data_IF_038462812028
#
_entry.id   IF_038462812028
#
_cell.length_a   1.000
_cell.length_b   1.000
_cell.length_c   1.000
_cell.angle_alpha   90.00
_cell.angle_beta   90.00
_cell.angle_gamma   90.00
#
_symmetry.space_group_name_H-M   'P 1'
#
loop_
_entity.id
_entity.type
_entity.pdbx_description
1 polymer ?
#
# COMPACT_ATOMS: atom_id res chain seq x y z
N UNK A 1 -21.23 22.49 -7.26
CA UNK A 1 -19.18 21.99 -7.27
C UNK A 1 -19.88 21.22 -6.41
N UNK A 2 -18.99 19.44 -6.99
CA UNK A 2 -19.16 18.52 -5.94
C UNK A 2 -17.89 18.89 -4.81
N UNK A 3 -18.31 18.72 -3.75
CA UNK A 3 -17.50 19.49 -2.64
C UNK A 3 -16.69 18.54 -1.71
N UNK A 4 -16.89 17.04 -2.48
CA UNK A 4 -16.07 15.70 -1.63
C UNK A 4 -15.83 14.45 -2.44
N UNK A 5 -15.00 13.72 -2.23
CA UNK A 5 -14.86 12.67 -3.03
C UNK A 5 -15.21 11.38 -2.36
N UNK A 6 -15.73 9.97 -2.49
CA UNK A 6 -15.58 9.32 -1.53
C UNK A 6 -15.16 7.70 -2.60
N UNK A 7 -14.78 6.82 -1.44
CA UNK A 7 -14.43 5.87 -2.41
C UNK A 7 -16.12 4.89 -2.85
N UNK A 8 -16.15 4.62 -3.93
CA UNK A 8 -17.29 3.52 -4.13
C UNK A 8 -16.80 2.22 -4.53
N UNK A 9 -15.90 1.65 -4.52
CA UNK A 9 -15.53 0.37 -5.33
C UNK A 9 -14.31 0.01 -4.47
N UNK A 10 -13.78 -1.38 -3.96
CA UNK A 10 -12.18 -1.81 -3.53
C UNK A 10 -12.02 -2.95 -3.97
N UNK A 11 -11.06 -3.00 -4.48
CA UNK A 11 -10.17 -4.49 -5.02
C UNK A 11 -9.20 -4.82 -4.81
N UNK A 12 -8.69 -6.16 -4.90
CA UNK A 12 -7.14 -6.75 -4.52
C UNK A 12 -7.11 -7.36 -5.31
N UNK A 13 -5.56 -7.94 -5.77
CA UNK A 13 -4.48 -9.25 -5.93
C UNK A 13 -3.46 -9.65 -5.48
N UNK A 14 -3.44 -10.44 -5.03
CA UNK A 14 -2.49 -11.54 -4.83
C UNK A 14 -1.47 -12.83 -5.75
N UNK A 15 -0.74 -12.55 -6.15
CA UNK A 15 0.06 -13.36 -6.72
C UNK A 15 -0.40 -14.93 -6.42
N UNK A 16 -0.55 -15.46 -7.13
CA UNK A 16 -1.40 -17.63 -6.81
C UNK A 16 0.16 -18.25 -5.36
N UNK A 17 1.45 -17.69 -5.81
CA UNK A 17 2.36 -18.38 -5.74
C UNK A 17 2.33 -18.01 -3.63
N UNK A 18 1.90 -18.47 -2.95
CA UNK A 18 2.03 -18.10 -1.50
C UNK A 18 3.15 -19.31 -0.57
N UNK A 19 4.17 -18.18 0.00
CA UNK A 19 5.08 -18.53 0.54
C UNK A 19 4.78 -18.62 1.68
N UNK A 20 4.94 -19.42 2.81
CA UNK A 20 4.98 -19.53 4.48
C UNK A 20 6.67 -19.54 4.73
N UNK A 21 6.26 -19.50 6.14
CA UNK A 21 7.69 -19.17 6.42
C UNK A 21 8.65 -20.26 6.50
N UNK A 22 7.73 -21.04 6.60
CA UNK A 22 8.94 -22.87 6.72
C UNK A 22 9.40 -22.79 5.12
N UNK A 23 8.22 -22.29 3.81
CA UNK A 23 8.94 -22.47 2.37
C UNK A 23 10.03 -21.77 2.61
N UNK A 24 9.80 -20.54 3.08
CA UNK A 24 11.47 -19.44 3.36
C UNK A 24 12.22 -20.04 3.72
N UNK A 25 12.00 -20.35 5.12
CA UNK A 25 13.37 -21.34 6.05
C UNK A 25 14.08 -21.94 5.33
N UNK A 26 13.35 -22.97 4.61
CA UNK A 26 14.09 -23.97 3.20
C UNK A 26 14.63 -23.08 2.24
N UNK A 27 14.00 -22.67 1.75
CA UNK A 27 14.95 -21.51 0.68
C UNK A 27 16.66 -20.78 1.47
N UNK A 28 16.25 -19.97 1.99
CA UNK A 28 17.60 -19.39 3.02
C UNK A 28 18.48 -20.12 3.54
N UNK A 29 18.13 -21.55 3.78
CA UNK A 29 19.06 -22.31 4.76
C UNK A 29 19.74 -23.21 3.25
N UNK A 30 18.98 -23.36 2.15
CA UNK A 30 20.04 -23.31 1.18
C UNK A 30 21.04 -22.34 0.64
N UNK A 31 20.99 -20.98 0.84
CA UNK A 31 22.02 -20.07 1.10
C UNK A 31 23.13 -19.61 2.21
N UNK A 32 22.79 -20.76 3.08
CA UNK A 32 23.51 -20.88 4.66
C UNK A 32 23.07 -19.83 5.08
N UNK A 33 22.04 -19.40 5.48
CA UNK A 33 21.18 -18.13 6.04
C UNK A 33 20.07 -18.75 7.10
N UNK A 34 20.66 -18.26 8.18
CA UNK A 34 20.08 -19.31 9.40
C UNK A 34 18.46 -18.18 9.87
N UNK A 35 17.67 -19.05 9.94
CA UNK A 35 16.07 -18.44 10.34
C UNK A 35 15.03 -19.27 10.98
N UNK A 36 14.00 -19.21 11.12
CA UNK A 36 12.97 -19.92 11.74
C UNK A 36 11.37 -19.27 11.35
N UNK A 37 11.01 -20.26 11.34
CA UNK A 37 9.22 -19.72 11.95
C UNK A 37 9.02 -18.64 12.93
N UNK A 38 9.14 -19.18 14.11
CA UNK A 38 9.04 -18.49 15.21
C UNK A 38 10.03 -17.44 15.32
N UNK A 39 11.13 -17.33 15.10
CA UNK A 39 11.72 -15.99 14.97
C UNK A 39 11.92 -14.76 14.01
N UNK A 40 10.71 -14.81 12.65
CA UNK A 40 9.83 -14.65 12.40
C UNK A 40 8.61 -14.09 12.72
N UNK A 41 7.63 -15.01 12.80
CA UNK A 41 6.96 -14.57 13.86
C UNK A 41 6.63 -13.53 14.79
N UNK A 42 7.56 -13.51 16.07
CA UNK A 42 7.38 -13.15 17.15
C UNK A 42 8.02 -11.87 16.65
N UNK A 43 8.49 -11.45 16.16
CA UNK A 43 9.59 -9.82 15.01
C UNK A 43 8.85 -9.18 14.34
N UNK A 44 7.57 -9.96 13.39
CA UNK A 44 6.57 -9.14 12.58
C UNK A 44 5.28 -9.48 12.52
N UNK A 45 4.87 -10.54 12.94
CA UNK A 45 3.67 -11.56 13.04
C UNK A 45 3.25 -12.26 11.43
N UNK A 46 4.22 -12.10 10.80
CA UNK A 46 4.36 -12.83 9.39
C UNK A 46 4.30 -14.48 9.62
N UNK A 47 3.19 -14.22 8.51
CA UNK A 47 3.31 -16.26 8.66
C UNK A 47 3.66 -16.88 7.31
N UNK A 48 2.82 -15.95 6.38
CA UNK A 48 3.16 -15.74 4.80
C UNK A 48 3.21 -15.32 4.19
N UNK A 49 3.46 -14.69 2.91
CA UNK A 49 3.80 -13.59 1.92
C UNK A 49 3.26 -14.09 0.56
N UNK A 50 2.90 -13.14 -0.68
CA UNK A 50 3.21 -13.45 -1.96
C UNK A 50 3.99 -13.13 -2.63
N UNK A 51 4.69 -14.22 -3.62
CA UNK A 51 5.65 -13.40 -4.41
C UNK A 51 4.91 -13.28 -6.45
N UNK A 52 5.04 -12.86 -6.77
CA UNK A 52 4.54 -12.80 -8.31
C UNK A 52 6.11 -13.54 -9.11
N UNK A 53 5.52 -14.17 -10.39
CA UNK A 53 6.31 -15.13 -11.25
C UNK A 53 7.03 -14.04 -12.01
N UNK A 54 7.97 -14.62 -12.86
CA UNK A 54 9.10 -13.76 -13.10
C UNK A 54 8.20 -13.05 -14.26
N UNK A 55 7.54 -13.15 -15.16
CA UNK A 55 7.34 -12.77 -16.27
C UNK A 55 5.55 -11.92 -16.12
N UNK A 56 5.55 -11.97 -14.55
CA UNK A 56 4.19 -11.20 -13.74
C UNK A 56 4.75 -9.32 -13.73
N UNK A 57 3.96 -8.65 -14.12
CA UNK A 57 4.80 -7.18 -13.97
C UNK A 57 3.97 -6.07 -12.83
N UNK A 58 4.29 -5.02 -12.33
CA UNK A 58 3.39 -4.61 -11.50
C UNK A 58 1.92 -4.11 -12.45
N UNK A 59 1.62 -3.71 -13.40
CA UNK A 59 0.60 -3.31 -14.42
C UNK A 59 0.03 -4.79 -14.39
N UNK A 60 0.10 -6.14 -14.39
CA UNK A 60 -0.41 -6.78 -14.37
C UNK A 60 -1.37 -7.04 -13.11
N UNK A 61 -0.87 -7.08 -11.72
CA UNK A 61 -1.11 -7.31 -10.49
C UNK A 61 -2.51 -5.96 -10.31
N UNK A 62 -2.02 -4.89 -10.80
CA UNK A 62 -2.76 -3.67 -10.69
C UNK A 62 -4.08 -3.36 -11.80
N UNK A 63 -4.03 -4.16 -12.65
CA UNK A 63 -4.90 -4.97 -13.63
C UNK A 63 -6.34 -5.08 -12.76
N UNK A 64 -5.56 -6.76 -12.07
CA UNK A 64 -6.40 -7.69 -11.77
C UNK A 64 -7.03 -6.76 -10.37
N UNK A 65 -6.57 -5.89 -9.77
CA UNK A 65 -6.85 -5.08 -8.55
C UNK A 65 -8.04 -4.00 -8.66
N UNK A 66 -7.73 -3.83 -10.23
CA UNK A 66 -8.94 -2.65 -10.53
C UNK A 66 -9.82 -3.55 -11.39
N UNK A 67 -9.76 -4.42 -12.18
CA UNK A 67 -11.07 -5.10 -12.64
C UNK A 67 -12.09 -5.26 -11.43
N UNK A 68 -11.63 -5.64 -10.03
CA UNK A 68 -12.60 -5.86 -8.94
C UNK A 68 -12.68 -4.67 -8.49
N UNK A 69 -12.42 -3.50 -8.02
CA UNK A 69 -12.75 -2.45 -7.58
C UNK A 69 -13.58 -1.66 -8.47
N UNK A 70 -13.36 -1.73 -9.79
CA UNK A 70 -14.09 -1.57 -10.58
C UNK A 70 -15.71 -2.10 -10.59
N UNK A 71 -15.87 -3.58 -10.91
CA UNK A 71 -16.51 -4.16 -10.49
C UNK A 71 -17.50 -3.69 -9.54
N UNK A 72 -16.97 -3.70 -7.90
CA UNK A 72 -17.49 -3.04 -6.71
C UNK A 72 -18.28 -1.96 -6.91
N UNK A 73 -17.48 -1.21 -7.70
CA UNK A 73 -17.90 0.45 -7.95
C UNK A 73 -19.26 0.23 -8.86
N UNK A 74 -19.61 -0.75 -9.55
CA UNK A 74 -20.45 -0.86 -10.60
C UNK A 74 -20.06 0.25 -12.34
N UNK A 75 -18.43 0.03 -12.07
CA UNK A 75 -17.75 1.25 -13.32
C UNK A 75 -17.63 0.36 -13.99
N UNK A 76 -17.62 1.25 -15.34
CA UNK A 76 -16.34 0.52 -16.68
C UNK A 76 -15.78 1.37 -16.81
N UNK A 77 -14.49 0.63 -17.60
CA UNK A 77 -13.41 1.42 -17.48
C UNK A 77 -13.29 2.35 -18.31
N UNK A 78 -13.71 2.45 -19.36
CA UNK A 78 -14.18 3.62 -19.87
C UNK A 78 -15.61 5.27 -19.43
N UNK A 79 -15.60 5.29 -18.05
CA UNK A 79 -16.16 5.86 -17.01
C UNK A 79 -14.92 6.72 -16.79
N UNK A 80 -13.36 5.90 -16.29
CA UNK A 80 -12.46 6.68 -15.34
C UNK A 80 -11.88 7.91 -16.62
N UNK A 81 -11.81 8.64 -15.34
CA UNK A 81 -11.07 10.01 -15.93
C UNK A 81 -9.68 10.30 -15.74
N UNK A 82 -9.50 9.81 -14.43
CA UNK A 82 -8.34 10.04 -13.79
C UNK A 82 -7.62 8.60 -13.36
N UNK A 83 -6.65 7.72 -13.84
CA UNK A 83 -5.85 6.75 -13.30
C UNK A 83 -4.24 7.20 -12.00
N UNK A 84 -4.09 6.66 -10.97
CA UNK A 84 -3.06 7.09 -10.04
C UNK A 84 -2.61 5.57 -9.60
N UNK A 85 -1.26 4.87 -9.99
CA UNK A 85 -0.87 3.90 -9.69
C UNK A 85 0.14 4.51 -8.52
N UNK A 86 0.45 3.98 -7.46
CA UNK A 86 1.48 4.25 -6.30
C UNK A 86 2.47 3.06 -6.08
N UNK A 87 3.51 3.29 -6.57
CA UNK A 87 4.35 2.08 -7.09
C UNK A 87 5.87 2.71 -6.74
N UNK A 88 6.97 1.54 -6.44
CA UNK A 88 8.58 2.00 -6.23
C UNK A 88 8.77 0.84 -7.10
N UNK A 89 8.27 -0.10 -7.59
CA UNK A 89 8.83 -1.40 -8.59
C UNK A 89 7.85 -1.21 -9.66
N UNK A 90 8.20 0.24 -10.16
CA UNK A 90 7.09 0.07 -11.85
C UNK A 90 7.67 -0.80 -12.82
N UNK A 91 6.65 -1.35 -14.17
CA UNK A 91 7.60 -2.06 -15.10
C UNK A 91 8.39 -2.49 -15.17
N UNK A 92 8.80 -0.65 -15.77
CA UNK A 92 9.67 -0.18 -16.46
C UNK A 92 10.26 1.64 -16.10
N UNK A 93 11.36 2.44 -16.87
CA UNK A 93 11.91 3.60 -16.31
C UNK A 93 10.17 4.52 -16.46
N UNK A 94 10.14 4.12 -17.91
CA UNK A 94 9.05 4.95 -18.34
C UNK A 94 8.70 4.21 -19.58
N UNK A 95 6.90 4.47 -19.99
CA UNK A 95 6.35 5.25 -19.20
C UNK A 95 5.90 4.87 -17.74
N UNK A 96 4.69 5.49 -17.32
CA UNK A 96 4.52 5.24 -15.82
C UNK A 96 3.68 3.75 -15.76
N UNK A 97 3.89 3.32 -15.02
CA UNK A 97 2.65 1.99 -14.46
C UNK A 97 1.49 2.20 -14.86
N UNK A 98 0.79 3.23 -14.48
CA UNK A 98 -0.26 3.63 -14.85
C UNK A 98 -0.83 3.86 -16.12
N UNK A 99 0.04 4.32 -17.02
CA UNK A 99 -0.36 4.69 -18.46
C UNK A 99 -0.49 3.08 -19.16
N UNK A 100 0.89 2.19 -18.74
CA UNK A 100 0.53 0.69 -18.85
C UNK A 100 -0.72 0.26 -18.38
N UNK A 101 -1.11 0.72 -17.35
CA UNK A 101 -2.72 -0.15 -16.62
C UNK A 101 -3.73 0.45 -17.79
N UNK A 102 -3.64 2.02 -18.02
CA UNK A 102 -4.77 2.43 -18.89
C UNK A 102 -5.05 1.62 -20.49
N UNK A 103 -4.07 1.15 -20.85
CA UNK A 103 -3.85 0.51 -22.19
C UNK A 103 -4.29 -1.23 -22.12
N UNK A 104 -4.08 -1.48 -20.79
CA UNK A 104 -4.41 -2.78 -20.57
C UNK A 104 -6.34 -2.73 -20.06
N UNK A 105 -6.49 -2.09 -19.13
CA UNK A 105 -7.76 -1.63 -18.82
C UNK A 105 -8.62 -1.27 -20.00
N UNK A 106 -8.27 -0.45 -21.01
CA UNK A 106 -8.78 0.20 -21.97
C UNK A 106 -9.45 1.34 -21.51
N UNK A 107 -8.95 1.81 -20.46
CA UNK A 107 -9.49 3.24 -20.51
C UNK A 107 -9.05 4.80 -20.58
N UNK A 108 -8.74 4.67 -22.32
CA UNK A 108 -8.30 5.17 -23.21
C UNK A 108 -8.37 7.18 -22.71
N UNK A 109 -6.95 8.04 -23.10
CA UNK A 109 -8.01 9.33 -23.14
C UNK A 109 -8.04 10.07 -21.78
N UNK A 110 -7.81 9.79 -20.34
CA UNK A 110 -7.34 9.89 -19.21
C UNK A 110 -6.14 10.74 -18.58
N UNK A 111 -5.93 11.38 -18.34
CA UNK A 111 -4.69 11.41 -17.32
C UNK A 111 -4.58 10.29 -16.43
N UNK A 112 -2.69 9.65 -16.82
CA UNK A 112 -2.97 8.50 -15.92
C UNK A 112 -1.10 8.53 -15.51
N UNK A 113 -0.65 8.71 -14.40
CA UNK A 113 1.03 8.69 -13.64
C UNK A 113 0.77 7.92 -11.79
N UNK A 114 1.89 7.47 -12.25
CA UNK A 114 2.56 6.91 -11.13
C UNK A 114 3.52 8.16 -9.85
N UNK A 115 2.81 7.86 -9.02
CA UNK A 115 3.21 8.28 -7.43
C UNK A 115 4.18 6.98 -6.31
N UNK A 116 5.24 8.12 -6.64
CA UNK A 116 6.31 7.51 -5.57
C UNK A 116 6.66 7.72 -4.42
N UNK A 117 5.94 6.84 -3.40
CA UNK A 117 6.07 7.50 -1.76
C UNK A 117 6.09 5.95 -1.11
N UNK A 118 6.31 5.30 -1.48
CA UNK A 118 6.86 4.00 -0.80
C UNK A 118 5.92 3.56 -0.52
N UNK A 119 5.54 3.26 0.47
CA UNK A 119 4.78 2.34 1.72
C UNK A 119 3.60 3.38 2.18
N UNK A 120 3.22 4.94 2.00
CA UNK A 120 2.42 5.88 2.16
C UNK A 120 2.16 6.20 0.74
N UNK A 121 2.49 5.58 -0.26
CA UNK A 121 2.31 5.88 -1.86
C UNK A 121 0.90 6.01 -2.14
N UNK A 122 0.20 4.79 -1.41
CA UNK A 122 -1.50 4.63 -1.91
C UNK A 122 -1.94 5.74 -0.84
N UNK A 123 -1.70 6.26 0.03
CA UNK A 123 -2.33 7.57 0.87
C UNK A 123 -1.88 8.61 -0.13
N UNK A 124 -0.89 8.99 -0.48
CA UNK A 124 -0.58 9.79 -1.28
C UNK A 124 -1.49 9.95 -2.98
N UNK A 125 -2.10 8.87 -3.46
CA UNK A 125 -2.30 8.89 -4.18
C UNK A 125 -3.80 9.07 -4.40
N UNK A 126 -4.63 8.93 -3.19
CA UNK A 126 -6.16 9.16 -2.65
C UNK A 126 -6.22 10.89 -2.18
N UNK A 127 -4.71 11.07 -1.91
CA UNK A 127 -4.72 12.33 -1.36
C UNK A 127 -4.61 13.50 -2.98
N UNK A 128 -3.96 12.88 -3.66
CA UNK A 128 -4.18 13.42 -4.90
C UNK A 128 -5.42 13.24 -5.86
N UNK A 129 -6.02 12.21 -5.93
CA UNK A 129 -7.01 11.90 -6.35
C UNK A 129 -8.76 12.98 -6.03
N UNK A 130 -8.34 13.13 -4.44
CA UNK A 130 -9.51 13.74 -3.78
C UNK A 130 -9.18 15.07 -4.38
N UNK A 131 -7.86 15.74 -4.13
CA UNK A 131 -7.85 17.23 -4.59
C UNK A 131 -8.49 17.45 -6.11
N UNK A 132 -7.69 16.60 -6.70
CA UNK A 132 -8.37 16.32 -8.18
C UNK A 132 -9.74 16.56 -8.49
N UNK A 133 -10.53 15.43 -7.56
CA UNK A 133 -11.85 15.75 -7.96
C UNK A 133 -12.17 16.87 -7.57
N UNK A 134 -12.21 16.87 -6.03
CA UNK A 134 -12.69 18.79 -5.27
C UNK A 134 -12.16 19.68 -6.34
N UNK A 135 -11.63 19.83 -7.10
CA UNK A 135 -10.98 21.21 -8.16
C UNK A 135 -11.63 21.10 -9.38
N UNK A 136 -11.99 19.72 -9.60
CA UNK A 136 -13.24 19.58 -10.80
C UNK A 136 -12.50 18.80 -12.06
N UNK A 137 -11.46 18.92 -11.90
CA UNK A 137 -10.42 18.00 -12.66
C UNK A 137 -10.49 16.40 -13.42
N UNK A 138 -11.17 15.79 -11.98
CA UNK A 138 -12.05 14.49 -12.13
C UNK A 138 -13.12 14.45 -11.77
N UNK A 139 -13.59 13.28 -11.75
CA UNK A 139 -15.09 12.72 -11.45
C UNK A 139 -15.12 11.39 -10.79
N UNK A 140 -14.52 10.49 -11.45
CA UNK A 140 -14.16 9.26 -11.62
C UNK A 140 -12.56 8.94 -11.78
N UNK A 141 -11.65 8.80 -10.52
CA UNK A 141 -10.35 8.37 -10.46
C UNK A 141 -10.18 7.12 -9.54
N UNK A 142 -9.87 5.79 -10.44
CA UNK A 142 -8.87 4.96 -10.09
C UNK A 142 -7.19 4.87 -9.31
N UNK A 143 -7.33 4.86 -8.25
CA UNK A 143 -6.24 4.66 -7.52
C UNK A 143 -5.69 3.83 -6.73
N UNK A 144 -4.35 3.17 -7.56
CA UNK A 144 -3.86 1.34 -7.34
C UNK A 144 -2.82 1.57 -6.47
N UNK A 145 -2.32 0.73 -5.59
CA UNK A 145 -0.88 0.48 -5.22
C UNK A 145 -0.89 -1.10 -5.54
N UNK A 146 0.39 -1.35 -6.05
CA UNK A 146 0.83 -2.29 -6.55
C UNK A 146 2.52 -2.56 -6.60
N UNK A 147 2.88 -3.55 -5.67
CA UNK A 147 4.25 -3.48 -5.34
C UNK A 147 4.81 -5.25 -6.07
N UNK A 148 6.21 -5.12 -6.57
CA UNK A 148 7.03 -6.50 -6.81
C UNK A 148 7.82 -6.35 -5.97
N UNK A 149 8.12 -6.17 -4.46
CA UNK A 149 9.32 -6.03 -3.41
C UNK A 149 10.06 -7.09 -3.69
N UNK A 150 9.19 -8.33 -3.72
CA UNK A 150 10.72 -9.76 -3.75
C UNK A 150 11.33 -9.18 -4.64
N UNK A 151 11.44 -8.86 -5.75
CA UNK A 151 12.45 -8.25 -6.87
C UNK A 151 13.59 -7.80 -6.26
N UNK A 152 13.48 -6.99 -5.45
CA UNK A 152 14.33 -5.55 -4.32
C UNK A 152 15.04 -6.73 -3.39
N UNK A 153 14.57 -7.90 -3.00
CA UNK A 153 15.08 -8.57 -1.86
C UNK A 153 16.52 -9.25 -2.28
N UNK A 154 17.60 -8.73 -1.07
CA UNK A 154 18.47 -10.03 -1.06
C UNK A 154 18.00 -11.07 0.00
N UNK A 155 17.95 -12.26 -0.57
CA UNK A 155 17.98 -13.40 0.03
C UNK A 155 18.74 -13.87 1.16
N UNK A 156 19.90 -13.47 0.86
CA UNK A 156 21.02 -13.15 1.98
C UNK A 156 21.06 -12.47 3.18
N UNK A 157 20.20 -11.50 2.79
CA UNK A 157 19.95 -10.89 3.94
C UNK A 157 18.31 -11.28 4.69
N UNK A 158 18.62 -11.92 6.32
CA UNK A 158 17.36 -12.23 6.95
C UNK A 158 16.44 -10.99 7.62
N UNK A 159 17.27 -9.49 7.58
CA UNK A 159 16.31 -8.76 8.54
C UNK A 159 15.76 -7.79 7.47
N UNK A 160 15.90 -8.37 5.86
CA UNK A 160 14.69 -7.94 5.23
C UNK A 160 14.06 -9.12 4.10
N UNK A 161 14.59 -9.78 3.63
CA UNK A 161 13.88 -10.46 2.97
C UNK A 161 12.73 -11.19 3.49
N UNK A 162 12.81 -11.43 5.02
CA UNK A 162 11.30 -12.08 5.53
C UNK A 162 10.65 -11.43 5.64
N UNK A 163 10.17 -10.42 5.36
CA UNK A 163 9.20 -8.98 5.92
C UNK A 163 8.31 -8.90 4.83
N UNK A 164 8.75 -9.21 3.07
CA UNK A 164 7.96 -8.06 2.25
C UNK A 164 7.95 -9.07 1.15
N UNK A 165 6.57 -8.61 0.68
CA UNK A 165 5.54 -9.25 -0.19
C UNK A 165 5.39 -8.84 -1.35
N UNK A 166 4.60 -9.41 -2.61
CA UNK A 166 4.17 -8.76 -3.91
C UNK A 166 2.68 -8.47 -3.56
N UNK A 167 1.46 -7.73 -4.23
CA UNK A 167 0.17 -7.64 -4.30
C UNK A 167 0.11 -6.54 -4.62
N UNK A 168 -1.29 -6.20 -5.21
CA UNK A 168 -1.84 -4.82 -5.93
C UNK A 168 -3.32 -4.92 -5.05
N UNK A 169 -3.54 -3.62 -4.74
CA UNK A 169 -4.97 -3.18 -3.70
C UNK A 169 -5.43 -1.87 -4.40
N UNK A 170 -6.80 -1.83 -4.70
CA UNK A 170 -7.14 -0.23 -5.72
C UNK A 170 -8.67 0.16 -5.22
N UNK A 171 -8.89 1.29 -5.41
CA UNK A 171 -9.88 2.01 -5.12
C UNK A 171 -10.08 2.57 -6.32
N UNK A 172 -12.01 3.12 -6.18
CA UNK A 172 -12.23 3.73 -7.10
C UNK A 172 -13.26 4.86 -6.55
N UNK A 173 -12.57 6.24 -6.75
CA UNK A 173 -13.03 7.25 -6.33
C UNK A 173 -14.29 8.68 -6.81
N UNK A 174 -15.44 8.64 -6.42
CA UNK A 174 -15.97 9.68 -6.87
C UNK A 174 -15.95 10.65 -6.71
N UNK A 175 -16.44 11.72 -7.59
CA UNK A 175 -17.20 12.91 -6.44
C UNK A 175 -18.18 12.79 -6.46
N UNK A 176 -18.51 13.56 -5.11
CA UNK A 176 -19.58 13.43 -4.42
C UNK A 176 -20.28 14.93 -3.61
N UNK A 177 -21.31 14.72 -3.37
CA UNK A 177 -22.17 15.77 -2.82
C UNK A 177 -22.09 15.37 -1.34
N UNK A 178 -21.92 14.36 -0.84
CA UNK A 178 -21.50 14.18 0.61
C UNK A 178 -20.41 13.56 0.77
N UNK A 179 -19.78 14.04 2.24
CA UNK A 179 -18.80 13.43 2.91
C UNK A 179 -17.93 12.13 2.44
N UNK A 180 -16.73 11.40 1.72
CA UNK A 180 -16.30 10.29 1.90
C UNK A 180 -14.70 10.76 2.64
N UNK A 181 -14.00 11.34 1.74
CA UNK A 181 -12.60 11.53 2.23
C UNK A 181 -13.02 12.70 3.43
N UNK A 182 -12.58 12.39 4.26
CA UNK A 182 -13.08 13.85 5.27
C UNK A 182 -11.08 14.59 5.29
N UNK A 183 -10.26 14.48 5.44
CA UNK A 183 -9.13 14.77 5.65
C UNK A 183 -8.18 14.18 4.99
N UNK A 184 -7.21 14.53 4.35
CA UNK A 184 -5.77 14.08 4.48
C UNK A 184 -4.72 14.94 5.14
N UNK A 185 -3.91 14.19 4.89
CA UNK A 185 -2.09 14.88 5.97
C UNK A 185 -1.11 14.15 5.15
N UNK A 186 -0.12 15.09 4.78
CA UNK A 186 0.86 14.26 4.38
C UNK A 186 2.33 14.86 4.71
N UNK A 187 3.43 13.96 4.87
CA UNK A 187 4.49 14.78 5.73
C UNK A 187 5.74 13.88 4.88
N UNK A 188 6.53 14.81 4.76
CA UNK A 188 8.11 13.52 4.41
C UNK A 188 9.16 14.28 4.94
N UNK A 189 10.23 13.64 5.38
CA UNK A 189 11.67 14.42 6.30
C UNK A 189 12.44 13.12 5.41
N UNK A 190 13.04 14.42 4.51
CA UNK A 190 14.56 13.86 3.72
C UNK A 190 15.64 13.70 4.24
N UNK A 191 15.85 13.84 5.59
CA UNK A 191 17.05 13.55 6.29
C UNK A 191 17.14 12.03 6.94
N UNK A 192 15.63 11.41 6.53
CA UNK A 192 16.02 9.89 6.56
C UNK A 192 15.91 8.86 5.73
N UNK A 193 16.96 9.53 4.49
CA UNK A 193 17.19 8.63 2.96
C UNK A 193 17.63 7.41 3.26
N UNK A 194 18.91 7.48 4.29
CA UNK A 194 19.52 6.21 4.54
C UNK A 194 19.39 4.92 5.58
N UNK A 195 17.77 5.44 5.98
CA UNK A 195 17.27 4.03 6.35
C UNK A 195 16.80 3.33 6.04
N UNK A 196 16.01 3.18 4.68
CA UNK A 196 15.33 2.50 3.93
C UNK A 196 15.81 2.83 2.74
N UNK A 197 16.10 2.26 1.43
CA UNK A 197 16.43 2.69 0.62
C UNK A 197 16.65 1.23 -0.08
N UNK A 198 16.60 1.87 -1.21
CA UNK A 198 17.27 0.81 -2.51
C UNK A 198 17.96 1.84 -3.52
N UNK A 199 19.74 1.62 -3.15
CA UNK A 199 20.44 2.82 -4.05
C UNK A 199 20.78 2.88 -5.94
N UNK A 200 20.08 1.59 -6.00
CA UNK A 200 20.14 0.81 -7.39
C UNK A 200 19.93 2.11 -8.74
N UNK A 201 20.53 2.89 -9.32
CA UNK A 201 20.06 3.29 -10.18
C UNK A 201 20.13 2.86 -11.71
N UNK A 202 19.67 3.65 -12.65
CA UNK A 202 20.05 3.43 -14.59
C UNK A 202 20.99 4.56 -15.06
N UNK A 203 22.23 4.14 -15.34
CA UNK A 203 23.32 5.76 -15.93
C UNK A 203 23.65 4.49 -17.15
N UNK A 204 23.71 5.77 -18.17
CA UNK A 204 24.95 4.80 -19.21
C UNK A 204 23.93 3.85 -19.87
N UNK A 205 22.39 3.31 -19.99
CA UNK A 205 21.85 2.92 -20.57
C UNK A 205 22.11 1.40 -20.00
N UNK A 206 22.78 1.03 -17.84
CA UNK A 206 23.53 0.21 -17.70
C UNK A 206 23.22 0.30 -15.88
N UNK A 207 22.45 -0.40 -15.44
CA UNK A 207 22.06 -0.72 -13.98
C UNK A 207 23.39 -0.74 -13.03
N UNK A 208 23.46 0.78 -12.24
CA UNK A 208 24.10 0.81 -11.27
C UNK A 208 23.86 0.85 -9.79
N UNK A 209 24.75 0.79 -9.26
CA UNK A 209 24.72 0.96 -8.02
C UNK A 209 24.26 -0.34 -7.27
N UNK A 210 23.78 -0.41 -5.76
CA UNK A 210 23.43 -1.77 -5.57
C UNK A 210 21.99 -2.04 -5.20
N UNK A 211 21.22 -3.19 -5.71
CA UNK A 211 19.99 -2.97 -6.87
C UNK A 211 18.85 -3.33 -5.40
N UNK A 212 19.39 -4.03 -3.60
CA UNK A 212 18.75 -4.19 -2.99
C UNK A 212 18.50 -3.79 -1.75
N UNK A 213 17.19 -3.87 -1.86
CA UNK A 213 16.82 -2.92 -0.18
C UNK A 213 17.60 -3.26 0.73
N UNK A 214 18.12 -1.56 1.48
CA UNK A 214 18.56 -1.63 2.67
C UNK A 214 17.91 -1.13 3.91
N UNK A 215 17.74 -1.71 5.35
CA UNK A 215 16.94 -1.39 6.32
C UNK A 215 17.67 -1.06 7.44
N UNK A 216 17.85 -0.02 7.48
CA UNK A 216 17.50 -0.41 9.81
C UNK A 216 16.55 -0.13 10.16
N UNK A 217 16.53 -1.37 10.69
CA UNK A 217 15.05 -1.95 11.08
C UNK A 217 14.87 -1.39 12.71
N UNK A 218 16.20 -0.97 13.27
CA UNK A 218 15.88 0.12 14.61
C UNK A 218 15.11 1.08 14.49
N UNK A 219 15.54 2.24 13.48
CA UNK A 219 15.52 3.15 12.95
C UNK A 219 14.28 3.65 12.93
N UNK A 220 13.75 2.70 12.08
CA UNK A 220 12.52 2.69 10.94
C UNK A 220 11.71 2.12 12.01
N UNK A 221 11.88 1.15 13.07
CA UNK A 221 10.50 1.39 14.21
C UNK A 221 10.84 2.29 15.31
N UNK A 222 11.50 3.01 15.46
CA UNK A 222 11.44 4.24 16.34
C UNK A 222 10.97 5.53 15.64
N UNK A 223 11.10 5.52 14.37
CA UNK A 223 10.29 6.45 13.68
C UNK A 223 9.42 6.06 13.13
N UNK A 224 8.82 5.28 12.83
CA UNK A 224 7.52 5.02 12.16
C UNK A 224 6.40 5.29 13.47
N UNK A 225 6.69 4.16 14.91
CA UNK A 225 5.71 4.55 16.23
C UNK A 225 5.57 5.89 16.21
N UNK A 226 6.46 6.81 16.06
CA UNK A 226 6.57 8.26 16.40
C UNK A 226 5.66 8.90 15.59
N UNK A 227 5.87 8.71 14.37
CA UNK A 227 5.18 9.31 13.33
C UNK A 227 3.68 9.65 13.07
N UNK A 228 3.60 7.41 13.05
CA UNK A 228 2.16 7.90 12.78
C UNK A 228 1.27 7.98 13.69
N UNK A 229 1.52 7.94 15.37
CA UNK A 229 0.59 8.70 16.26
C UNK A 229 0.57 10.24 15.87
N UNK A 230 1.45 10.90 15.84
CA UNK A 230 1.16 12.41 15.12
C UNK A 230 0.68 12.80 13.98
N UNK A 231 0.77 11.99 13.07
CA UNK A 231 0.01 11.81 11.50
C UNK A 231 -1.72 11.53 11.89
N UNK A 232 -1.91 10.88 12.44
CA UNK A 232 -3.08 10.45 12.87
C UNK A 232 -3.79 11.43 13.81
N UNK A 233 -3.11 12.09 14.79
CA UNK A 233 -3.60 13.19 15.16
C UNK A 233 -4.26 14.35 14.85
N UNK A 234 -3.21 14.49 13.76
CA UNK A 234 -3.29 15.84 12.68
C UNK A 234 -4.44 15.43 11.99
N UNK A 235 -4.26 14.33 11.35
CA UNK A 235 -5.34 14.63 10.32
C UNK A 235 -6.80 13.81 11.14
N UNK A 236 -7.09 13.75 12.17
CA UNK A 236 -8.33 13.43 12.39
C UNK A 236 -8.63 15.08 13.18
N UNK A 237 -7.59 15.95 13.78
CA UNK A 237 -8.18 17.11 14.06
C UNK A 237 -8.42 18.02 12.67
N UNK A 238 -7.92 18.06 11.68
CA UNK A 238 -8.52 18.26 10.10
C UNK A 238 -9.64 17.62 9.97
N UNK A 239 -9.91 16.96 10.09
CA UNK A 239 -11.37 15.97 10.10
C UNK A 239 -12.58 16.52 11.14
N UNK A 240 -11.76 17.27 12.44
CA UNK A 240 -12.94 17.74 13.29
C UNK A 240 -13.63 16.49 13.86
N UNK A 241 -13.07 15.59 14.10
CA UNK A 241 -13.37 14.03 14.56
C UNK A 241 -12.33 13.68 16.14
N UNK A 242 -12.69 13.09 17.05
CA UNK A 242 -12.03 12.48 18.28
C UNK A 242 -11.64 10.56 17.68
N UNK A 243 -10.28 10.47 18.50
CA UNK A 243 -9.91 8.82 17.94
C UNK A 243 -10.85 7.73 18.52
N UNK A 244 -12.52 8.13 19.12
CA UNK A 244 -12.57 7.20 19.67
C UNK A 244 -14.20 7.13 18.05
N UNK A 245 -14.46 8.03 17.80
CA UNK A 245 -15.51 8.04 16.63
C UNK A 245 -14.77 7.50 15.42
N UNK A 246 -13.72 6.87 15.78
CA UNK A 246 -13.12 5.87 14.19
C UNK A 246 -13.82 4.60 14.86
N UNK A 247 -14.40 4.33 13.50
CA UNK A 247 -14.84 2.31 13.76
C UNK A 247 -13.41 1.51 13.39
N UNK A 248 -13.10 1.64 12.56
CA UNK A 248 -11.56 0.92 11.97
C UNK A 248 -10.38 1.92 11.95
N UNK A 249 -9.41 1.25 11.84
CA UNK A 249 -7.73 1.50 11.59
C UNK A 249 -7.03 0.62 10.80
N UNK A 250 -7.01 1.28 10.02
CA UNK A 250 -6.19 0.49 8.38
C UNK A 250 -4.87 0.64 8.10
N UNK A 251 -3.90 0.55 9.55
CA UNK A 251 -2.25 0.96 9.12
C UNK A 251 -2.13 0.12 7.68
N UNK A 252 -0.47 0.44 7.46
CA UNK A 252 0.38 -0.20 6.37
C UNK A 252 0.70 -0.95 7.21
N UNK A 253 0.66 -2.31 6.53
CA UNK A 253 0.63 -3.36 7.24
C UNK A 253 2.21 -4.02 7.34
N UNK A 254 3.06 -3.54 7.58
CA UNK A 254 4.91 -3.62 8.23
C UNK A 254 4.91 -4.59 8.89
N UNK A 255 4.42 -4.63 9.68
CA UNK A 255 4.92 -4.97 11.18
C UNK A 255 3.79 -4.96 12.67
N UNK A 256 3.46 -6.58 12.84
CA UNK A 256 2.44 -6.40 13.87
C UNK A 256 2.40 -5.34 14.84
N UNK A 257 4.08 -4.98 15.47
CA UNK A 257 4.40 -4.92 16.81
C UNK A 257 4.19 -2.92 16.69
N UNK A 258 4.42 -3.07 15.33
CA UNK A 258 3.98 -1.21 14.83
C UNK A 258 2.64 -0.57 14.95
N UNK A 259 1.93 -1.57 14.49
CA UNK A 259 0.45 -1.58 14.70
C UNK A 259 -0.09 -1.49 15.78
N UNK A 260 0.46 -2.27 16.86
CA UNK A 260 0.33 -2.59 18.42
C UNK A 260 0.69 -1.38 19.11
N UNK A 261 1.53 -0.67 18.78
CA UNK A 261 2.18 0.46 19.17
C UNK A 261 1.01 1.31 18.62
N UNK A 262 1.10 1.78 17.34
CA UNK A 262 0.10 2.74 17.35
C UNK A 262 -0.85 3.14 17.64
N UNK A 263 -1.41 1.50 17.94
CA UNK A 263 -3.25 2.08 18.43
C UNK A 263 -3.22 2.22 20.00
N UNK A 264 -2.37 1.66 20.26
CA UNK A 264 -1.87 1.39 21.89
C UNK A 264 -1.89 3.25 22.38
N UNK A 265 -0.95 3.73 21.58
CA UNK A 265 -0.88 5.86 21.73
C UNK A 265 -1.72 6.41 21.29
N UNK A 266 -3.15 5.97 19.65
CA UNK A 266 -3.88 6.45 19.59
C UNK A 266 -5.37 5.76 20.58
N UNK A 267 -5.11 5.05 21.75
CA UNK A 267 -6.06 4.55 22.67
C UNK A 267 -7.26 3.42 22.09
N UNK A 268 -7.07 3.08 21.13
CA UNK A 268 -7.79 2.23 19.79
C UNK A 268 -7.33 0.86 20.57
N UNK A 269 -8.20 -0.12 20.72
CA UNK A 269 -8.52 -1.93 20.75
C UNK A 269 -7.92 -2.17 19.34
N UNK A 270 -6.84 -3.25 19.72
CA UNK A 270 -6.61 -3.99 18.34
C UNK A 270 -7.77 -4.31 17.53
N UNK A 271 -9.01 -4.78 18.44
CA UNK A 271 -9.84 -4.96 17.25
C UNK A 271 -10.76 -4.50 16.73
N UNK A 272 -10.37 -2.88 16.81
CA UNK A 272 -10.46 -1.52 15.85
C UNK A 272 -9.45 -1.66 14.63
N UNK A 273 -8.66 -2.65 14.76
CA UNK A 273 -7.49 -2.29 13.48
C UNK A 273 -7.31 -3.86 12.54
N UNK A 274 -7.90 -3.58 11.55
CA UNK A 274 -7.37 -4.25 10.18
C UNK A 274 -6.28 -4.83 10.02
N UNK A 275 -5.60 -6.32 10.39
CA UNK A 275 -4.46 -7.16 10.02
C UNK A 275 -4.87 -8.41 9.10
N UNK A 276 -3.90 -7.93 7.94
CA UNK A 276 -3.43 -8.61 7.35
C UNK A 276 -1.75 -9.12 6.73
N UNK A 277 -1.12 -8.53 7.60
CA UNK A 277 0.22 -8.75 7.67
C UNK A 277 0.90 -9.95 7.89
N UNK A 278 -0.07 -10.80 8.75
CA UNK A 278 -0.30 -12.49 9.29
C UNK A 278 0.64 -13.17 7.59
N UNK A 279 -0.55 -12.75 6.79
CA UNK A 279 -0.97 -13.83 5.31
C UNK A 279 -0.23 -12.71 4.30
N UNK A 280 -0.58 -11.96 4.10
CA UNK A 280 0.44 -10.70 2.89
C UNK A 280 1.39 -10.39 3.17
N UNK A 281 2.14 -10.39 4.57
CA UNK A 281 3.30 -9.62 4.23
C UNK A 281 3.51 -8.25 4.46
N UNK A 282 4.64 -7.73 3.79
CA UNK A 282 4.47 -6.09 4.04
C UNK A 282 4.86 -5.90 2.44
N UNK A 283 3.68 -5.31 1.81
CA UNK A 283 3.59 -4.97 0.23
C UNK A 283 3.52 -4.00 -0.01
N UNK A 284 4.29 -3.11 1.06
CA UNK A 284 4.79 -1.46 0.75
C UNK A 284 3.37 -0.44 0.08
N UNK A 285 2.97 -0.07 -0.98
CA UNK A 285 1.79 0.57 -0.99
C UNK A 285 0.94 0.43 -1.40
N UNK A 286 0.65 -1.24 -1.57
CA UNK A 286 -0.67 -1.95 -1.97
C UNK A 286 -0.84 -2.15 -0.86
N UNK A 287 -0.05 -2.51 0.44
CA UNK A 287 -0.40 -2.75 1.63
C UNK A 287 -2.18 -2.47 2.32
N UNK A 288 -2.27 -1.36 2.46
CA UNK A 288 -3.12 -0.70 2.92
C UNK A 288 -4.80 -1.06 1.96
N UNK A 289 -4.43 -1.11 0.69
CA UNK A 289 -5.80 -1.24 0.21
C UNK A 289 -5.99 -2.63 -0.25
N UNK A 290 -5.14 -3.31 0.00
CA UNK A 290 -5.39 -4.22 -0.08
C UNK A 290 -5.99 -5.21 1.39
N UNK A 291 -5.75 -4.35 2.67
CA UNK A 291 -6.05 -4.41 4.22
C UNK A 291 -7.52 -3.71 3.89
N UNK A 292 -7.98 -2.94 2.90
CA UNK A 292 -9.20 -1.95 3.50
C UNK A 292 -9.76 -3.24 2.03
N UNK A 293 -9.59 -3.60 1.03
CA UNK A 293 -10.57 -4.21 0.14
C UNK A 293 -11.05 -5.97 0.95
N UNK A 294 -9.91 -6.56 1.87
CA UNK A 294 -10.45 -7.62 2.81
C UNK A 294 -11.27 -7.29 3.64
N UNK A 295 -11.21 -6.18 4.33
CA UNK A 295 -11.80 -6.08 5.71
C UNK A 295 -13.47 -5.68 5.03
N UNK A 296 -13.53 -4.60 3.68
CA UNK A 296 -14.64 -4.72 3.18
C UNK A 296 -15.26 -6.31 2.80
N UNK A 297 -14.75 -6.96 2.16
CA UNK A 297 -15.43 -8.15 1.51
C UNK A 297 -15.74 -9.13 2.28
N UNK A 298 -14.76 -9.22 4.14
CA UNK A 298 -15.29 -10.29 5.28
C UNK A 298 -16.36 -9.36 5.64
N UNK A 299 -17.03 -8.21 5.29
CA UNK A 299 -17.65 -7.76 6.30
C UNK A 299 -17.59 -6.95 7.38
N UNK A 300 -16.03 -6.80 7.42
CA UNK A 300 -15.43 -6.32 8.72
C UNK A 300 -16.00 -4.50 8.66
N UNK A 301 -15.60 -3.96 7.60
CA UNK A 301 -16.07 -2.25 7.17
C UNK A 301 -16.91 -2.61 6.49
N UNK A 302 -18.07 -1.54 7.18
CA UNK A 302 -19.26 -1.60 6.46
C UNK A 302 -19.07 0.15 5.82
N UNK A 303 -20.04 0.21 4.51
CA UNK A 303 -20.38 1.31 4.08
C UNK A 303 -21.22 2.57 5.41
N UNK A 304 -20.67 3.91 5.90
CA UNK A 304 -20.54 4.74 6.53
C UNK A 304 -19.99 4.80 7.89
N UNK A 305 -19.24 4.07 8.07
CA UNK A 305 -17.91 3.83 9.33
C UNK A 305 -17.13 4.73 8.93
N UNK A 306 -16.33 5.29 9.75
CA UNK A 306 -15.45 6.31 9.69
C UNK A 306 -13.99 5.55 9.61
N UNK A 307 -12.82 5.13 8.69
CA UNK A 307 -11.89 4.33 8.26
C UNK A 307 -10.61 5.63 8.80
N UNK A 308 -9.57 5.10 9.30
CA UNK A 308 -8.57 5.63 9.17
C UNK A 308 -7.46 5.15 8.76
N UNK A 309 -7.00 5.54 7.56
CA UNK A 309 -6.15 4.36 6.87
C UNK A 309 -4.27 5.92 6.48
N UNK A 310 -3.13 5.31 7.19
CA UNK A 310 -2.33 5.53 7.68
C UNK A 310 -0.99 4.55 6.68
N UNK A 311 -0.17 5.73 6.99
CA UNK A 311 1.49 4.93 6.49
C UNK A 311 2.55 5.52 6.83
N UNK A 312 3.68 5.31 6.81
CA UNK A 312 4.85 5.50 7.16
C UNK A 312 6.17 4.98 6.12
#
# INVERSE_FOLDING_TARGET
MNSYSRITGTGSYLPPRRVTNADLVAQLAAGAVETSDQWIMERTGIQARHFAAEDVHCSDMALEAARHALKAAGRDASEIDLIIVATSTPDMVFPSTACILQNKLGANGCPAFDVQAVCTGFVYGVSVADAMIRAGNARCALVVGSEIFSRLLDFRDRTTCVLFGDGAGAVVLEASETPGILATDLHADGKHVGILCVPGHVSGGVASGDPFLKMDGQAVFKLAVGLLEKSARATLEKAGIEANQIDWMIPHQANIRIMQSTARKLHLSMDKVVVTVDQHGNTSAASIPLALDHAVRSGQVKAGETVLLEGV
#
